data_IF_078422942691
#
_entry.id   IF_078422942691
#
_cell.length_a   1.000
_cell.length_b   1.000
_cell.length_c   1.000
_cell.angle_alpha   90.00
_cell.angle_beta   90.00
_cell.angle_gamma   90.00
#
_symmetry.space_group_name_H-M   'P 1'
#
loop_
_entity.id
_entity.type
_entity.pdbx_description
1 polymer ?
#
# COMPACT_ATOMS: atom_id res chain seq x y z
N UNK A 1 -20.98 -2.93 1.33
CA UNK A 1 -19.95 -1.78 1.45
C UNK A 1 -19.86 -1.76 0.03
N UNK A 2 -19.33 -0.58 -0.86
CA UNK A 2 -18.78 -0.28 -1.96
C UNK A 2 -16.82 -0.48 -2.27
N UNK A 3 -17.20 -1.40 -3.48
CA UNK A 3 -15.59 -1.54 -3.85
C UNK A 3 -15.27 -0.36 -4.61
N UNK A 4 -14.14 0.20 -4.40
CA UNK A 4 -13.40 1.26 -5.43
C UNK A 4 -13.03 0.43 -6.71
N UNK A 5 -13.23 0.35 -7.80
CA UNK A 5 -13.39 0.01 -9.08
C UNK A 5 -11.72 0.16 -8.95
N UNK A 6 -11.12 1.46 -8.80
CA UNK A 6 -9.87 2.41 -8.82
C UNK A 6 -9.18 2.08 -7.34
N UNK A 7 -8.34 1.41 -7.76
CA UNK A 7 -6.79 0.95 -6.34
C UNK A 7 -6.00 2.36 -6.01
N UNK A 8 -6.96 3.22 -4.88
CA UNK A 8 -6.12 4.33 -5.55
C UNK A 8 -4.60 4.53 -4.80
N UNK A 9 -4.45 3.04 -3.60
CA UNK A 9 -3.47 3.64 -3.17
C UNK A 9 -2.25 3.03 -3.95
N UNK A 10 -2.44 1.95 -4.57
CA UNK A 10 -1.38 1.38 -5.78
C UNK A 10 -1.54 2.42 -6.88
N UNK A 11 -2.42 3.22 -6.98
CA UNK A 11 -2.47 4.07 -8.74
C UNK A 11 -1.45 5.25 -7.73
N UNK A 12 -1.52 6.02 -6.85
CA UNK A 12 -1.23 7.10 -6.70
C UNK A 12 1.22 6.40 -6.09
N UNK A 13 1.05 5.30 -5.63
CA UNK A 13 2.28 4.93 -5.67
C UNK A 13 2.85 4.72 -6.70
N UNK A 14 2.53 4.11 -8.19
CA UNK A 14 2.42 4.44 -9.48
C UNK A 14 3.07 5.74 -9.78
N UNK A 15 2.02 6.60 -9.88
CA UNK A 15 2.26 7.90 -9.73
C UNK A 15 3.17 8.50 -9.54
N UNK A 16 4.35 8.53 -8.18
CA UNK A 16 4.72 8.70 -7.37
C UNK A 16 5.94 8.11 -8.04
N UNK A 17 6.27 6.94 -8.49
CA UNK A 17 7.13 6.12 -9.40
C UNK A 17 7.57 6.83 -10.74
N UNK A 18 6.11 7.13 -11.75
CA UNK A 18 6.54 7.34 -12.87
C UNK A 18 6.48 8.64 -13.37
N UNK A 19 5.33 9.15 -12.51
CA UNK A 19 5.33 11.22 -13.02
C UNK A 19 5.34 12.02 -12.40
N UNK A 20 6.35 12.84 -13.04
CA UNK A 20 6.29 14.31 -12.45
C UNK A 20 5.08 15.61 -12.47
N UNK A 21 5.21 16.21 -11.49
CA UNK A 21 3.86 16.82 -11.24
C UNK A 21 4.41 18.29 -11.20
N UNK A 22 4.09 19.12 -11.75
CA UNK A 22 3.85 20.41 -11.77
C UNK A 22 2.86 21.74 -10.88
N UNK A 23 1.85 20.66 -11.14
CA UNK A 23 0.32 21.03 -10.37
C UNK A 23 0.99 20.96 -8.36
N UNK A 24 0.97 21.90 -7.53
CA UNK A 24 1.54 21.73 -6.18
C UNK A 24 0.45 20.99 -5.80
N UNK A 25 -1.01 21.77 -5.51
CA UNK A 25 -2.28 20.97 -5.21
C UNK A 25 -2.11 19.32 -5.21
N UNK A 26 -2.09 19.00 -6.67
CA UNK A 26 -1.98 17.39 -6.53
C UNK A 26 -0.85 16.51 -6.30
N UNK A 27 0.47 17.45 -6.27
CA UNK A 27 1.39 17.08 -5.85
C UNK A 27 1.40 16.75 -4.13
N UNK A 28 0.93 17.52 -3.69
CA UNK A 28 0.42 17.57 -1.80
C UNK A 28 -0.13 16.35 -1.69
N UNK A 29 -1.38 16.56 -2.22
CA UNK A 29 -2.50 15.23 -2.29
C UNK A 29 -1.92 14.12 -2.13
N UNK A 30 -1.03 13.60 -3.38
CA UNK A 30 -0.38 12.66 -3.69
C UNK A 30 0.67 12.00 -2.42
N UNK A 31 1.38 13.22 -2.13
CA UNK A 31 2.30 13.07 -1.41
C UNK A 31 1.80 12.96 0.41
N UNK A 32 1.14 13.43 0.70
CA UNK A 32 0.47 12.96 1.61
C UNK A 32 -0.37 11.72 1.68
N UNK A 33 -1.58 11.37 0.93
CA UNK A 33 -1.57 9.94 0.66
C UNK A 33 -0.23 8.60 0.52
N UNK A 34 0.96 9.29 0.63
CA UNK A 34 1.75 8.60 0.29
C UNK A 34 2.72 8.21 1.55
N UNK A 35 2.47 9.37 2.82
CA UNK A 35 3.38 9.24 4.29
C UNK A 35 2.15 8.47 4.64
N UNK A 36 0.95 8.85 4.56
CA UNK A 36 0.21 7.91 5.14
C UNK A 36 0.00 6.54 5.08
N UNK A 37 0.15 5.91 3.55
CA UNK A 37 0.41 4.67 3.33
C UNK A 37 1.84 4.26 4.00
N UNK A 38 2.87 5.00 4.00
CA UNK A 38 4.25 4.11 4.74
C UNK A 38 3.86 3.97 5.68
N UNK A 39 3.07 4.92 6.64
CA UNK A 39 3.06 5.09 8.09
C UNK A 39 1.88 4.29 8.67
N UNK A 40 1.12 3.95 7.44
CA UNK A 40 0.13 3.02 8.22
C UNK A 40 1.02 1.17 8.01
N UNK A 41 1.36 1.00 6.83
CA UNK A 41 2.42 0.07 6.77
C UNK A 41 2.95 0.01 7.57
N UNK A 42 4.03 0.63 8.51
CA UNK A 42 4.73 0.27 9.36
C UNK A 42 4.20 0.09 10.75
N UNK A 43 3.31 0.66 10.92
CA UNK A 43 2.32 0.32 12.29
C UNK A 43 1.99 -0.53 11.84
N UNK A 44 1.60 -1.35 11.26
CA UNK A 44 1.02 -2.58 10.81
C UNK A 44 2.07 -3.41 11.58
N UNK A 45 3.17 -3.64 10.33
CA UNK A 45 4.41 -4.42 11.00
C UNK A 45 5.00 -4.07 12.15
N UNK A 46 4.81 -3.45 13.11
CA UNK A 46 5.04 -3.11 14.46
C UNK A 46 4.17 -3.92 15.29
N UNK A 47 2.71 -4.00 14.95
CA UNK A 47 2.11 -4.40 15.57
C UNK A 47 1.88 -5.68 15.47
N UNK A 48 2.28 -6.24 14.12
CA UNK A 48 1.83 -7.80 13.48
C UNK A 48 3.71 -8.60 14.28
N UNK A 49 4.57 -7.53 14.59
CA UNK A 49 6.19 -8.29 15.26
C UNK A 49 5.60 -8.39 16.97
N UNK A 50 4.47 -7.30 17.59
CA UNK A 50 4.36 -7.62 19.03
C UNK A 50 3.41 -8.51 19.12
N UNK A 51 2.38 -9.16 18.08
CA UNK A 51 1.14 -9.41 19.02
C UNK A 51 1.04 -10.96 18.17
N UNK A 52 1.38 -11.13 16.92
CA UNK A 52 1.61 -12.27 16.60
C UNK A 52 3.02 -13.44 16.56
N UNK A 53 2.54 -14.80 16.72
CA UNK A 53 3.98 -15.59 16.97
C UNK A 53 5.02 -15.95 15.44
N UNK A 54 3.56 -15.75 14.06
CA UNK A 54 4.67 -15.80 13.25
C UNK A 54 5.07 -14.91 12.79
N UNK A 55 6.49 -14.78 11.74
CA UNK A 55 6.98 -13.92 11.38
C UNK A 55 6.46 -13.20 9.71
N UNK A 56 6.58 -12.26 9.75
CA UNK A 56 5.59 -11.61 7.95
C UNK A 56 6.56 -12.17 6.81
N UNK A 57 6.24 -12.69 6.05
CA UNK A 57 7.00 -13.41 4.92
C UNK A 57 6.85 -12.44 4.06
N UNK A 58 7.87 -12.36 3.45
CA UNK A 58 8.18 -11.54 1.98
C UNK A 58 7.56 -12.12 0.87
N UNK A 59 6.26 -11.64 -0.09
CA UNK A 59 6.52 -11.86 -0.91
C UNK A 59 5.99 -10.72 -2.49
N UNK A 60 7.26 -10.76 -3.11
CA UNK A 60 7.22 -9.62 -3.93
C UNK A 60 5.99 -9.28 -5.32
N UNK A 61 5.25 -8.80 -5.39
CA UNK A 61 4.39 -8.58 -6.33
C UNK A 61 4.65 -8.81 -7.54
N UNK A 62 4.01 -9.58 -8.37
CA UNK A 62 4.17 -10.15 -9.80
C UNK A 62 3.90 -8.70 -10.75
N UNK A 63 4.92 -9.07 -11.59
CA UNK A 63 4.31 -7.97 -12.86
C UNK A 63 2.90 -8.49 -13.55
N UNK A 64 2.12 -7.02 -13.74
CA UNK A 64 0.53 -7.23 -14.10
C UNK A 64 0.00 -8.22 -12.85
N UNK A 65 0.40 -8.43 -11.48
CA UNK A 65 -0.48 -8.80 -10.77
C UNK A 65 -1.79 -7.58 -10.46
N UNK A 66 -2.84 -8.02 -10.27
CA UNK A 66 -3.83 -6.59 -9.60
C UNK A 66 -3.99 -6.65 -8.07
N UNK A 67 -4.18 -5.34 -8.31
CA UNK A 67 -4.69 -4.80 -6.49
C UNK A 67 -5.42 -5.82 -5.54
N UNK A 68 -5.13 -5.92 -4.73
CA UNK A 68 -5.87 -7.05 -3.51
C UNK A 68 -6.54 -5.74 -3.11
N UNK A 69 -8.19 -6.84 -2.38
CA UNK A 69 -9.04 -5.97 -1.79
C UNK A 69 -9.40 -7.15 -0.67
N UNK A 70 -9.81 -6.67 0.33
CA UNK A 70 -10.66 -7.68 1.55
C UNK A 70 -11.40 -8.73 1.00
N UNK A 71 -11.53 -9.73 1.24
CA UNK A 71 -12.54 -10.60 1.25
C UNK A 71 -13.76 -10.51 1.63
N UNK A 72 -14.29 -9.81 2.86
CA UNK A 72 -14.91 -9.14 3.64
C UNK A 72 -15.33 -8.13 3.60
N UNK A 73 -14.96 -7.14 3.16
CA UNK A 73 -15.42 -5.85 3.40
C UNK A 73 -14.93 -5.12 1.96
N UNK A 74 -14.34 -5.44 1.06
CA UNK A 74 -13.51 -4.88 -0.57
C UNK A 74 -13.27 -3.69 -0.33
N UNK A 75 -12.56 -3.18 0.99
CA UNK A 75 -11.36 -2.25 0.97
C UNK A 75 -10.05 -2.50 0.21
N UNK A 76 -9.09 -1.53 -0.05
CA UNK A 76 -7.80 -2.23 -1.12
C UNK A 76 -7.25 -2.58 0.17
N UNK A 77 -6.21 -3.58 -0.50
CA UNK A 77 -5.23 -3.61 0.52
C UNK A 77 -3.66 -3.70 -0.13
N UNK A 78 -3.04 -3.44 0.41
CA UNK A 78 -1.75 -2.63 -0.08
C UNK A 78 -0.59 -2.74 1.18
N UNK A 79 0.70 -3.22 0.42
CA UNK A 79 1.66 -4.12 0.84
C UNK A 79 1.63 -5.12 2.05
N UNK A 80 1.05 -5.06 3.04
CA UNK A 80 0.86 -6.08 4.21
C UNK A 80 -0.63 -7.00 4.04
N UNK A 81 -0.73 -8.25 2.97
CA UNK A 81 -1.69 -8.52 3.05
C UNK A 81 -1.62 -10.16 4.43
N UNK A 82 -2.78 -9.94 4.78
CA UNK A 82 -3.34 -11.09 5.75
C UNK A 82 -3.82 -12.24 4.96
N UNK A 83 -3.22 -13.75 4.87
CA UNK A 83 -3.83 -14.09 3.97
C UNK A 83 -4.17 -15.53 4.82
N UNK A 84 -5.40 -16.27 4.64
CA UNK A 84 -6.11 -17.11 5.24
C UNK A 84 -6.48 -18.40 3.84
N UNK A 85 -6.35 -19.45 3.92
CA UNK A 85 -6.84 -20.55 2.69
C UNK A 85 -8.28 -21.04 3.39
N UNK A 86 -9.15 -20.75 2.49
CA UNK A 86 -10.82 -20.68 2.96
C UNK A 86 -11.26 -22.02 1.86
N UNK A 87 -11.89 -22.96 2.31
CA UNK A 87 -12.17 -24.19 1.12
C UNK A 87 -11.40 -24.33 -0.07
N UNK A 88 -10.35 -24.50 0.03
CA UNK A 88 -9.00 -24.68 -0.99
C UNK A 88 -8.63 -23.43 -1.73
N UNK A 89 -8.78 -22.25 -1.04
CA UNK A 89 -8.48 -20.72 -2.02
C UNK A 89 -7.89 -20.27 -1.13
N UNK A 90 -6.50 -19.38 -1.39
CA UNK A 90 -6.48 -18.40 -0.48
C UNK A 90 -6.78 -16.88 -0.86
N UNK A 91 -7.50 -16.62 0.36
CA UNK A 91 -8.39 -15.63 0.45
C UNK A 91 -7.39 -14.65 1.22
N UNK A 92 -7.03 -12.86 0.79
CA UNK A 92 -6.56 -11.62 1.56
C UNK A 92 -7.83 -11.11 1.70
N UNK A 93 -7.42 -10.89 3.51
CA UNK A 93 -8.00 -9.95 4.07
C UNK A 93 -7.50 -8.57 4.31
N UNK A 94 -7.87 -7.43 4.73
CA UNK A 94 -7.82 -6.18 5.27
C UNK A 94 -6.86 -6.63 6.85
N UNK A 95 -6.70 -5.64 7.55
CA UNK A 95 -6.10 -6.01 9.05
C UNK A 95 -7.02 -5.89 10.14
N UNK A 96 -8.31 -4.86 9.76
CA UNK A 96 -9.52 -4.88 10.57
C UNK A 96 -10.29 -6.04 10.48
N UNK A 97 -10.28 -6.54 9.19
CA UNK A 97 -11.09 -8.00 9.09
C UNK A 97 -10.34 -9.13 9.72
N UNK A 98 -9.07 -9.18 9.56
CA UNK A 98 -8.49 -10.23 10.65
C UNK A 98 -8.29 -10.20 11.74
N UNK A 99 -8.26 -9.18 12.35
CA UNK A 99 -7.77 -8.61 13.50
C UNK A 99 -9.69 -9.50 14.34
N UNK A 100 -11.08 -8.70 13.82
CA UNK A 100 -11.85 -9.67 14.06
C UNK A 100 -12.39 -10.61 14.36
N UNK A 101 -11.23 -12.12 13.06
CA UNK A 101 -11.58 -13.26 13.28
C UNK A 101 -10.33 -14.02 13.68
N UNK A 102 -9.62 -13.71 15.03
CA UNK A 102 -8.32 -14.56 14.97
C UNK A 102 -7.53 -14.29 14.15
N UNK A 103 -6.23 -13.27 14.81
CA UNK A 103 -5.00 -12.86 13.79
C UNK A 103 -4.00 -14.23 13.73
N UNK A 104 -3.50 -15.14 14.48
CA UNK A 104 -2.90 -16.41 14.81
C UNK A 104 -3.76 -17.21 13.34
N UNK A 105 -4.93 -16.76 12.95
CA UNK A 105 -5.28 -17.97 11.81
C UNK A 105 -4.68 -17.37 10.36
N UNK A 106 -4.13 -16.26 10.15
CA UNK A 106 -3.31 -15.69 8.78
C UNK A 106 -2.30 -15.80 9.41
N UNK A 107 -1.69 -15.75 7.96
CA UNK A 107 -0.50 -15.47 7.07
C UNK A 107 0.00 -14.50 6.72
N UNK A 108 1.12 -13.52 7.13
CA UNK A 108 0.82 -11.52 6.78
C UNK A 108 2.21 -11.91 6.06
N UNK A 109 1.47 -11.40 4.86
CA UNK A 109 2.78 -11.28 3.58
C UNK A 109 3.03 -9.54 3.54
N UNK A 110 4.12 -9.24 3.16
CA UNK A 110 4.21 -8.45 2.55
C UNK A 110 5.03 -8.15 1.30
N UNK A 111 4.05 -6.75 0.44
CA UNK A 111 4.65 -6.94 -1.32
C UNK A 111 5.85 -6.35 -1.42
N UNK A 112 6.15 -5.06 -0.93
CA UNK A 112 7.22 -3.98 -0.76
C UNK A 112 8.20 -3.90 0.19
N UNK A 113 9.24 -3.83 -0.07
CA UNK A 113 10.21 -3.69 1.27
C UNK A 113 10.04 -2.14 1.61
N UNK A 114 10.14 -1.72 2.77
CA UNK A 114 9.96 -0.03 3.25
C UNK A 114 11.34 0.49 2.75
N UNK A 115 12.08 0.29 2.72
CA UNK A 115 13.31 0.63 1.80
C UNK A 115 13.20 1.36 0.00
N UNK A 116 12.22 0.36 0.02
CA UNK A 116 11.50 0.34 -1.64
C UNK A 116 11.13 2.16 -1.58
N UNK A 117 10.06 1.73 -1.11
CA UNK A 117 8.83 3.10 -0.30
C UNK A 117 9.54 3.90 0.00
N UNK A 118 9.95 3.73 0.65
CA UNK A 118 10.76 5.22 1.48
C UNK A 118 11.99 5.95 -0.12
N UNK A 119 12.40 5.27 -0.67
CA UNK A 119 13.14 5.67 -1.83
C UNK A 119 12.28 6.24 -2.70
N UNK A 120 11.43 5.61 -3.06
CA UNK A 120 9.82 6.36 -4.14
C UNK A 120 9.50 7.40 -3.08
N UNK A 121 8.97 7.79 -2.34
CA UNK A 121 8.82 9.15 -1.34
C UNK A 121 9.62 10.39 -1.43
N UNK A 122 10.75 9.68 -1.14
CA UNK A 122 12.18 10.80 -1.20
C UNK A 122 12.42 11.29 -2.74
N UNK A 123 12.10 10.78 -3.67
CA UNK A 123 12.37 11.07 -4.84
C UNK A 123 11.11 11.92 -5.54
N UNK A 124 9.83 11.64 -4.91
CA UNK A 124 8.72 12.32 -5.58
C UNK A 124 8.75 14.04 -4.67
N UNK A 125 8.79 14.45 -5.58
CA UNK A 125 9.37 16.19 -5.97
C UNK A 125 8.67 17.02 -6.86
N UNK A 126 8.28 17.98 -6.19
CA UNK A 126 7.46 18.89 -7.66
C UNK A 126 7.93 19.19 -8.10
N UNK A 127 7.99 18.98 -9.97
CA UNK A 127 8.24 20.09 -10.56
C UNK A 127 8.44 21.87 -10.63
N UNK A 128 9.62 23.00 -10.57
CA UNK A 128 9.59 23.81 -10.46
C UNK A 128 9.36 23.88 -11.95
N UNK A 129 8.14 24.66 -12.95
CA UNK A 129 8.43 24.89 -13.84
C UNK A 129 8.77 26.29 -13.91
N UNK A 130 10.78 26.60 -14.43
CA UNK A 130 10.87 27.94 -14.50
C UNK A 130 9.94 28.75 -15.29
N UNK A 131 9.75 30.13 -15.15
CA UNK A 131 9.27 30.87 -16.07
C UNK A 131 10.18 30.99 -17.44
N UNK A 132 9.24 31.04 -18.35
CA UNK A 132 10.21 31.20 -19.60
C UNK A 132 10.32 32.73 -19.89
N UNK A 133 11.48 32.97 -19.57
CA UNK A 133 11.98 34.86 -19.49
C UNK A 133 11.77 34.81 -20.82
N UNK A 134 10.67 35.55 -21.23
CA UNK A 134 10.49 36.12 -22.85
C UNK A 134 11.34 37.41 -23.04
N UNK A 135 12.79 37.26 -23.27
CA UNK A 135 13.23 39.10 -24.17
C UNK A 135 13.43 39.12 -25.15
#
# INVERSE_FOLDING_TARGET
SYRSLVPMQHLCWALAKDVRFSNQKLYNNIKNMLIRSLAYCQMLVDFVGTAMKSPIKMQQKQKGECAHYCHLCEIEVFNILFVKEISGKWKIFCFKCAKRNNLDEYVVLQQYPFEELQLIFDRFQLQITKPTVIC
#
